data_IF_919036412314
#
_entry.id   IF_919036412314
#
_cell.length_a   1.000
_cell.length_b   1.000
_cell.length_c   1.000
_cell.angle_alpha   90.00
_cell.angle_beta   90.00
_cell.angle_gamma   90.00
#
_symmetry.space_group_name_H-M   'P 1'
#
loop_
_entity.id
_entity.type
_entity.pdbx_description
1 polymer ?
#
# COMPACT_ATOMS: atom_id res chain seq x y z
N UNK A 1 26.41 33.22 -21.38
CA UNK A 1 26.89 32.45 -20.57
C UNK A 1 25.70 30.84 -21.12
N UNK A 2 26.61 30.15 -21.88
CA UNK A 2 25.81 29.57 -23.04
C UNK A 2 25.53 27.95 -22.29
N UNK A 3 24.36 27.85 -21.59
CA UNK A 3 24.31 26.47 -20.75
C UNK A 3 23.26 25.35 -21.45
N UNK A 4 23.49 25.37 -22.79
CA UNK A 4 22.96 24.50 -23.68
C UNK A 4 23.60 22.75 -24.05
N UNK A 5 24.55 22.18 -22.92
CA UNK A 5 25.01 21.21 -23.24
C UNK A 5 25.23 19.79 -22.00
N UNK A 6 24.16 20.01 -21.40
CA UNK A 6 24.23 19.08 -20.32
C UNK A 6 23.18 17.77 -21.54
N UNK A 7 24.30 16.87 -22.06
CA UNK A 7 23.97 15.41 -22.69
C UNK A 7 23.61 14.88 -21.52
N UNK A 8 22.29 14.61 -21.32
CA UNK A 8 21.85 13.73 -20.39
C UNK A 8 21.58 12.69 -21.69
N UNK A 9 23.29 11.80 -20.93
CA UNK A 9 23.06 10.17 -21.37
C UNK A 9 21.81 9.59 -20.88
N UNK A 10 20.62 9.16 -22.11
CA UNK A 10 19.74 8.53 -21.34
C UNK A 10 20.19 6.87 -22.04
N UNK A 11 20.10 6.43 -20.28
CA UNK A 11 20.50 4.76 -20.36
C UNK A 11 19.35 4.47 -21.33
N UNK A 12 20.17 3.18 -22.04
CA UNK A 12 19.28 2.61 -23.00
C UNK A 12 18.11 1.90 -22.47
N UNK A 13 16.87 1.68 -22.28
CA UNK A 13 15.85 0.92 -21.20
C UNK A 13 16.54 -0.74 -21.08
N UNK A 14 17.28 -0.76 -20.17
CA UNK A 14 17.02 -1.90 -19.88
C UNK A 14 15.93 -2.92 -20.37
N UNK A 15 15.87 -4.08 -20.94
CA UNK A 15 14.35 -4.99 -21.05
C UNK A 15 13.99 -5.38 -19.74
N UNK A 16 12.53 -4.58 -18.98
CA UNK A 16 11.61 -4.99 -17.76
C UNK A 16 11.84 -6.18 -17.27
N UNK A 17 12.46 -6.10 -15.76
CA UNK A 17 12.67 -7.18 -15.16
C UNK A 17 11.69 -8.43 -14.67
N UNK A 18 10.83 -7.35 -14.88
CA UNK A 18 9.20 -7.46 -14.32
C UNK A 18 7.71 -7.72 -15.60
N UNK A 19 7.35 -8.59 -15.17
CA UNK A 19 6.01 -9.24 -16.15
C UNK A 19 5.30 -8.55 -15.58
N UNK A 20 3.96 -8.23 -16.59
CA UNK A 20 2.55 -7.57 -15.74
C UNK A 20 2.03 -8.26 -15.02
N UNK A 21 1.91 -9.54 -14.87
CA UNK A 21 1.73 -10.88 -13.53
C UNK A 21 2.17 -10.04 -12.09
N UNK A 22 3.99 -9.91 -12.45
CA UNK A 22 4.41 -9.50 -10.84
C UNK A 22 3.77 -8.17 -10.64
N UNK A 23 3.71 -7.19 -11.76
CA UNK A 23 3.47 -5.92 -11.32
C UNK A 23 2.01 -6.08 -10.27
N UNK A 24 0.96 -6.81 -11.36
CA UNK A 24 -0.08 -7.20 -10.74
C UNK A 24 0.19 -7.76 -9.03
N UNK A 25 0.57 -8.32 -9.36
CA UNK A 25 0.89 -9.59 -7.50
C UNK A 25 1.14 -8.49 -7.03
N UNK A 26 2.12 -7.31 -7.00
CA UNK A 26 2.96 -6.89 -6.16
C UNK A 26 1.96 -5.70 -5.74
N UNK A 27 1.06 -4.81 -6.96
CA UNK A 27 -0.40 -4.20 -6.25
C UNK A 27 -0.89 -4.85 -5.43
N UNK A 28 -1.57 -5.93 -6.24
CA UNK A 28 -2.36 -6.30 -5.13
C UNK A 28 -1.93 -6.84 -3.70
N UNK A 29 -0.78 -7.40 -3.47
CA UNK A 29 -0.57 -7.79 -2.19
C UNK A 29 -0.38 -6.62 -1.31
N UNK A 30 0.10 -4.71 -2.10
CA UNK A 30 0.15 -3.63 -1.43
C UNK A 30 -1.32 -3.11 -0.73
N UNK A 31 -2.11 -3.59 -1.80
CA UNK A 31 -3.54 -2.82 -1.26
C UNK A 31 -4.55 -4.14 -0.23
N UNK A 32 -4.40 -5.53 -0.67
CA UNK A 32 -5.14 -6.14 0.28
C UNK A 32 -3.67 -6.81 1.28
N UNK A 33 -3.11 -6.33 1.49
CA UNK A 33 -1.77 -6.45 2.44
C UNK A 33 -2.38 -6.24 4.19
N UNK A 34 -1.40 -6.08 4.57
CA UNK A 34 -1.04 -5.79 6.35
C UNK A 34 -2.35 -4.34 6.44
N UNK A 35 -2.28 -3.10 5.38
CA UNK A 35 -3.15 -2.48 6.07
C UNK A 35 -4.42 -2.69 5.75
N UNK A 36 -5.05 -3.69 4.97
CA UNK A 36 -6.87 -3.86 4.77
C UNK A 36 -6.59 -4.92 5.96
N UNK A 37 -6.16 -5.67 6.60
CA UNK A 37 -5.85 -6.40 7.43
C UNK A 37 -5.99 -5.90 9.21
N UNK A 38 -4.92 -5.39 9.09
CA UNK A 38 -4.79 -4.54 10.25
C UNK A 38 -5.70 -3.25 10.44
N UNK A 39 -6.02 -2.67 9.90
CA UNK A 39 -6.87 -1.77 9.58
C UNK A 39 -8.59 -1.75 9.99
N UNK A 40 -9.19 -2.12 9.29
CA UNK A 40 -10.07 -2.83 9.62
C UNK A 40 -10.74 -3.13 11.05
N UNK A 41 -9.91 -3.32 11.75
CA UNK A 41 -10.64 -3.85 12.74
C UNK A 41 -10.95 -2.01 13.69
N UNK A 42 -9.72 -1.21 14.07
CA UNK A 42 -9.85 -0.08 13.98
C UNK A 42 -10.79 1.17 13.52
N UNK A 43 -11.02 0.58 11.91
CA UNK A 43 -12.05 1.53 11.38
C UNK A 43 -13.27 1.46 11.86
N UNK A 44 -13.53 -0.19 12.20
CA UNK A 44 -14.62 -0.48 12.73
C UNK A 44 -15.18 -0.30 14.35
N UNK A 45 -13.81 -0.11 14.84
CA UNK A 45 -14.01 0.55 16.42
C UNK A 45 -14.94 2.32 16.45
N UNK A 46 -14.11 2.88 15.23
CA UNK A 46 -14.51 4.38 15.18
C UNK A 46 -16.36 4.47 13.83
N UNK A 47 -16.60 3.66 13.28
CA UNK A 47 -17.56 3.62 12.59
C UNK A 47 -18.84 2.73 12.66
N UNK A 48 -18.37 1.71 13.00
CA UNK A 48 -19.40 0.46 13.54
C UNK A 48 -19.20 -0.31 12.00
N UNK A 49 -20.73 -0.83 11.97
CA UNK A 49 -20.45 -1.44 10.71
C UNK A 49 -21.09 -0.74 9.27
N UNK A 50 -21.08 0.60 9.45
CA UNK A 50 -20.14 1.69 8.12
C UNK A 50 -19.09 1.99 7.60
N UNK A 51 -18.06 0.58 8.37
CA UNK A 51 -16.82 0.61 7.68
C UNK A 51 -16.73 -0.01 6.59
N UNK A 52 -17.69 -0.24 5.99
CA UNK A 52 -17.60 -0.74 4.51
C UNK A 52 -18.10 0.31 3.33
N UNK A 53 -18.95 0.99 4.17
CA UNK A 53 -19.01 2.55 3.43
C UNK A 53 -17.69 3.43 3.29
N UNK A 54 -17.35 3.54 4.47
CA UNK A 54 -15.73 3.96 5.00
C UNK A 54 -14.84 3.66 3.79
N UNK A 55 -14.69 2.02 3.38
CA UNK A 55 -13.73 1.83 3.19
C UNK A 55 -13.97 1.98 1.33
N UNK A 56 -15.19 2.31 1.03
CA UNK A 56 -15.39 2.79 -0.50
C UNK A 56 -14.98 4.32 -0.77
N UNK A 57 -15.49 4.78 0.28
CA UNK A 57 -15.29 6.23 0.79
C UNK A 57 -13.86 6.36 0.22
N UNK A 58 -12.70 5.81 1.19
CA UNK A 58 -11.75 5.74 1.14
C UNK A 58 -11.28 5.05 -0.51
N UNK A 59 -11.81 4.31 -0.76
CA UNK A 59 -11.53 3.53 -2.34
C UNK A 59 -11.71 5.24 -3.09
N UNK A 60 -12.44 5.61 -3.49
CA UNK A 60 -12.80 6.91 -3.94
C UNK A 60 -11.79 7.80 -3.75
N UNK A 61 -11.77 8.49 -2.34
CA UNK A 61 -10.85 9.17 -2.13
C UNK A 61 -9.17 8.69 -2.54
N UNK A 62 -8.99 7.68 -2.80
CA UNK A 62 -7.43 7.35 -3.01
C UNK A 62 -7.15 7.42 -4.38
N UNK A 63 -8.53 7.05 -5.40
CA UNK A 63 -8.55 7.39 -6.82
C UNK A 63 -8.45 8.93 -6.97
N UNK A 64 -8.48 9.74 -6.62
CA UNK A 64 -8.45 11.14 -6.83
C UNK A 64 -7.12 11.44 -6.36
N UNK A 65 -6.53 10.83 -5.55
CA UNK A 65 -5.12 11.26 -5.38
C UNK A 65 -4.38 10.67 -6.17
N UNK A 66 -4.61 9.24 -6.41
CA UNK A 66 -3.81 8.80 -7.70
C UNK A 66 -4.01 9.45 -8.93
N UNK A 67 -4.99 9.65 -9.42
CA UNK A 67 -4.92 10.46 -10.84
C UNK A 67 -3.95 11.25 -11.10
N UNK A 68 -3.44 12.79 -10.82
CA UNK A 68 -2.55 13.12 -10.79
C UNK A 68 -1.33 12.77 -11.33
N UNK A 69 -0.75 11.51 -10.20
CA UNK A 69 0.53 10.28 -10.87
C UNK A 69 -0.02 9.73 -11.41
N UNK A 70 -1.00 9.50 -11.98
CA UNK A 70 -1.05 8.35 -13.69
C UNK A 70 -0.79 9.34 -14.49
N UNK A 71 -1.46 10.56 -14.53
CA UNK A 71 -1.14 11.69 -15.57
C UNK A 71 0.56 11.73 -16.10
N UNK A 72 0.86 12.90 -14.47
CA UNK A 72 2.22 12.68 -14.56
C UNK A 72 3.26 11.90 -14.79
N UNK A 73 2.86 10.75 -14.36
CA UNK A 73 3.82 9.52 -14.87
C UNK A 73 3.57 9.01 -16.39
N UNK A 74 2.48 8.95 -16.73
CA UNK A 74 2.18 8.70 -18.14
C UNK A 74 2.78 9.76 -19.29
N UNK A 75 3.38 11.29 -18.92
CA UNK A 75 3.61 12.34 -19.69
C UNK A 75 5.14 12.23 -19.58
N UNK A 76 5.74 12.04 -17.83
CA UNK A 76 6.92 12.77 -17.15
C UNK A 76 7.51 11.42 -17.40
N UNK A 77 8.84 10.64 -18.05
CA UNK A 77 9.48 9.72 -17.94
C UNK A 77 10.83 10.04 -17.34
N UNK A 78 10.90 10.33 -15.86
CA UNK A 78 11.67 10.80 -14.91
C UNK A 78 12.02 9.70 -13.80
N UNK A 79 12.97 9.37 -13.94
CA UNK A 79 14.00 8.63 -12.95
C UNK A 79 13.75 9.04 -11.53
N UNK A 80 13.55 8.77 -10.35
CA UNK A 80 13.44 8.85 -9.25
C UNK A 80 12.29 9.35 -8.84
N UNK A 81 11.03 9.13 -9.39
CA UNK A 81 9.55 8.94 -8.78
C UNK A 81 9.10 10.36 -8.31
N UNK A 82 8.65 10.33 -7.52
CA UNK A 82 7.63 11.48 -6.94
C UNK A 82 8.61 13.12 -6.49
N UNK A 83 9.63 12.85 -5.99
CA UNK A 83 10.46 13.25 -5.77
C UNK A 83 11.06 14.16 -7.20
N UNK A 84 11.76 13.36 -7.87
CA UNK A 84 11.72 14.36 -9.26
C UNK A 84 10.40 14.80 -9.97
N UNK A 85 9.72 14.53 -10.26
CA UNK A 85 7.90 14.73 -10.61
C UNK A 85 8.11 16.29 -9.88
N UNK A 86 7.87 16.19 -8.68
CA UNK A 86 8.00 17.69 -7.85
C UNK A 86 9.12 18.67 -7.81
N UNK A 87 10.48 18.12 -8.07
CA UNK A 87 11.42 19.07 -7.88
C UNK A 87 11.19 19.62 -9.61
N UNK A 88 10.63 19.17 -10.88
CA UNK A 88 10.77 19.45 -11.84
C UNK A 88 9.91 20.45 -12.00
N UNK A 89 9.09 20.08 -11.85
CA UNK A 89 7.34 21.02 -11.46
C UNK A 89 7.44 22.35 -10.78
N UNK A 90 8.11 22.13 -8.95
CA UNK A 90 7.55 22.94 -8.42
C UNK A 90 9.08 23.33 -8.07
N UNK A 91 9.87 23.13 -8.31
CA UNK A 91 11.15 23.85 -7.76
C UNK A 91 12.36 22.71 -6.70
N UNK A 92 13.08 22.86 -6.80
CA UNK A 92 13.87 22.10 -5.52
C UNK A 92 13.64 22.34 -4.18
N UNK A 93 13.46 23.42 -3.71
CA UNK A 93 12.51 23.50 -2.20
C UNK A 93 11.37 22.36 -1.91
N UNK A 94 10.38 22.81 -2.85
CA UNK A 94 8.93 21.65 -3.03
C UNK A 94 9.69 20.57 -3.06
N UNK A 95 10.23 19.74 -3.79
CA UNK A 95 11.13 18.60 -4.01
C UNK A 95 11.83 18.16 -3.05
N UNK A 96 12.29 19.25 -1.83
CA UNK A 96 12.62 18.66 -0.67
C UNK A 96 11.88 18.49 0.57
N UNK A 97 10.37 18.92 0.27
CA UNK A 97 9.53 18.62 1.29
C UNK A 97 9.53 17.16 0.80
N UNK A 98 9.23 16.68 -0.34
CA UNK A 98 8.74 15.86 -0.59
C UNK A 98 9.79 14.28 -0.44
N UNK A 99 10.99 14.88 -0.58
CA UNK A 99 12.30 13.92 0.17
C UNK A 99 12.25 13.94 1.54
N UNK A 100 11.53 14.59 2.46
CA UNK A 100 11.71 14.46 3.79
C UNK A 100 10.07 13.94 4.42
N UNK A 101 9.29 13.89 3.91
CA UNK A 101 8.32 13.30 3.89
C UNK A 101 8.20 11.85 3.66
N UNK A 102 9.30 11.54 2.32
CA UNK A 102 9.86 9.43 2.57
C UNK A 102 10.94 9.10 3.35
N UNK A 103 11.28 10.02 4.13
CA UNK A 103 12.04 9.70 4.96
C UNK A 103 11.61 9.47 6.32
N UNK A 104 10.35 10.00 6.25
CA UNK A 104 9.41 9.64 8.17
C UNK A 104 8.62 9.18 7.80
N UNK A 105 8.07 8.06 6.34
CA UNK A 105 7.37 7.55 5.67
C UNK A 105 7.62 6.16 6.91
N UNK A 106 9.15 5.43 6.21
CA UNK A 106 9.18 4.03 7.32
C UNK A 106 9.27 3.77 8.46
N UNK A 107 8.99 5.20 8.99
CA UNK A 107 9.05 5.01 10.57
C UNK A 107 7.47 4.57 11.05
N UNK A 108 6.88 5.41 10.01
CA UNK A 108 4.80 4.82 10.17
C UNK A 108 4.70 3.51 9.49
N UNK A 109 5.41 3.21 9.31
CA UNK A 109 5.61 1.92 8.25
C UNK A 109 6.13 0.77 9.12
N UNK A 110 6.47 1.18 10.42
CA UNK A 110 7.21 0.24 11.09
C UNK A 110 5.75 -0.79 12.27
N UNK A 111 4.81 0.29 12.14
CA UNK A 111 3.50 -0.42 12.85
C UNK A 111 3.46 -1.37 12.04
N UNK A 112 3.70 -2.08 11.11
CA UNK A 112 3.23 -3.44 9.88
C UNK A 112 3.89 -4.32 10.33
N UNK A 113 5.15 -4.00 10.45
CA UNK A 113 5.90 -4.92 11.39
C UNK A 113 5.69 -5.56 12.40
N UNK A 114 5.44 -4.53 13.81
CA UNK A 114 4.98 -4.99 14.65
C UNK A 114 3.27 -5.85 14.66
N UNK A 115 2.18 -5.19 13.46
CA UNK A 115 1.51 -6.29 13.34
C UNK A 115 1.89 -7.53 12.85
N UNK A 116 2.76 -7.55 11.71
CA UNK A 116 3.10 -9.05 11.49
C UNK A 116 3.85 -9.94 12.95
N UNK A 117 4.38 -9.08 13.53
CA UNK A 117 5.21 -9.69 14.90
C UNK A 117 3.46 -10.61 15.87
N UNK A 118 2.83 -9.28 16.05
CA UNK A 118 1.49 -10.13 16.76
C UNK A 118 0.62 -11.21 16.14
N UNK A 119 0.73 -11.11 14.86
CA UNK A 119 0.16 -12.08 13.92
C UNK A 119 0.74 -13.47 14.40
N UNK A 120 2.10 -13.49 14.15
CA UNK A 120 3.04 -14.54 14.28
C UNK A 120 2.95 -15.36 15.23
N UNK A 121 2.87 -14.35 16.66
CA UNK A 121 2.83 -14.26 18.02
C UNK A 121 1.53 -15.22 18.26
N UNK A 122 0.30 -15.63 17.63
CA UNK A 122 -0.70 -16.16 17.98
C UNK A 122 -0.36 -17.58 17.24
N UNK A 123 0.40 -17.88 16.29
CA UNK A 123 0.95 -19.42 15.58
C UNK A 123 1.70 -19.44 16.42
N UNK A 124 2.84 -18.93 17.31
CA UNK A 124 4.26 -19.11 18.07
C UNK A 124 4.03 -18.53 19.20
N UNK A 125 3.37 -19.11 20.57
CA UNK A 125 2.99 -18.46 21.41
C UNK A 125 4.34 -18.19 22.31
N UNK A 126 5.03 -18.73 22.22
CA UNK A 126 6.58 -18.90 22.76
C UNK A 126 7.48 -17.89 22.86
N UNK A 127 7.44 -17.21 21.72
CA UNK A 127 8.03 -15.94 21.35
C UNK A 127 7.58 -14.64 21.29
N UNK A 128 8.67 -13.84 21.97
CA UNK A 128 8.08 -12.20 21.90
C UNK A 128 7.23 -11.87 20.69
N UNK A 129 6.31 -10.60 20.66
CA UNK A 129 6.24 -10.34 19.50
C UNK A 129 7.18 -9.31 18.63
N UNK A 130 8.13 -8.77 19.42
CA UNK A 130 8.90 -8.00 19.16
C UNK A 130 10.17 -8.69 18.52
N UNK A 131 10.33 -9.74 19.22
CA UNK A 131 11.47 -10.58 18.10
C UNK A 131 11.37 -11.18 16.96
N UNK A 132 9.29 -12.01 16.81
CA UNK A 132 9.16 -12.09 15.86
C UNK A 132 8.61 -10.26 14.63
N UNK A 133 8.38 -9.41 15.11
CA UNK A 133 8.74 -8.45 14.43
C UNK A 133 10.13 -8.03 13.53
N UNK A 134 11.16 -7.96 14.54
CA UNK A 134 12.64 -8.13 13.86
C UNK A 134 13.14 -9.45 12.97
N UNK A 135 12.42 -10.56 13.20
CA UNK A 135 12.54 -11.35 12.50
C UNK A 135 12.40 -11.12 10.99
N UNK A 136 10.86 -10.91 11.40
CA UNK A 136 10.32 -10.62 9.74
C UNK A 136 10.48 -9.72 8.99
N UNK A 137 11.21 -8.63 9.84
CA UNK A 137 11.70 -7.46 8.95
C UNK A 137 13.32 -7.58 7.88
N UNK A 138 14.23 -8.60 9.19
CA UNK A 138 15.40 -9.09 8.55
C UNK A 138 15.47 -9.95 7.43
N UNK A 139 14.49 -10.78 7.56
CA UNK A 139 13.88 -12.08 6.86
C UNK A 139 13.29 -11.41 4.99
N UNK A 140 12.66 -10.16 5.74
CA UNK A 140 11.80 -9.24 4.41
C UNK A 140 13.23 -8.03 3.87
N UNK A 141 14.29 -8.18 4.40
CA UNK A 141 15.32 -7.55 4.17
C UNK A 141 16.41 -8.43 3.43
N UNK A 142 16.75 -9.27 3.78
CA UNK A 142 17.43 -10.32 2.85
C UNK A 142 16.78 -10.79 1.35
N UNK A 143 15.67 -10.95 1.43
CA UNK A 143 14.87 -11.22 0.97
C UNK A 143 15.29 -9.78 -0.47
N UNK A 144 15.46 -8.43 -0.19
CA UNK A 144 15.52 -7.61 -0.91
C UNK A 144 17.08 -7.58 -1.34
N UNK A 145 17.75 -8.19 -0.61
CA UNK A 145 19.27 -8.04 -1.09
C UNK A 145 19.30 -8.80 -2.15
N UNK A 146 18.87 -10.34 -2.23
CA UNK A 146 18.91 -11.40 -2.98
C UNK A 146 18.46 -10.81 -4.71
N UNK A 147 17.94 -9.33 -4.83
CA UNK A 147 17.82 -9.02 -6.43
C UNK A 147 15.82 -8.99 -6.48
N UNK A 148 15.72 -8.29 -7.40
CA UNK A 148 13.95 -7.91 -8.10
C UNK A 148 13.72 -8.96 -8.34
N UNK A 149 14.53 -10.13 -8.66
CA UNK A 149 13.72 -11.51 -9.60
C UNK A 149 13.19 -12.23 -8.38
N UNK A 150 13.65 -12.44 -7.03
CA UNK A 150 13.45 -13.49 -6.14
C UNK A 150 12.31 -12.50 -5.17
N UNK A 151 12.42 -11.01 -4.97
CA UNK A 151 11.68 -10.16 -4.25
C UNK A 151 10.07 -10.54 -5.08
N UNK A 152 10.31 -10.53 -6.22
CA UNK A 152 9.14 -10.54 -7.13
C UNK A 152 8.27 -11.98 -7.41
N UNK A 153 9.28 -12.96 -7.56
CA UNK A 153 8.69 -14.16 -7.16
C UNK A 153 7.91 -14.47 -5.85
N UNK A 154 9.26 -14.20 -4.76
CA UNK A 154 8.09 -14.34 -3.33
C UNK A 154 7.35 -13.64 -3.29
N UNK A 155 7.14 -12.50 -3.88
CA UNK A 155 5.74 -11.24 -3.39
C UNK A 155 4.95 -12.13 -4.64
N UNK A 156 4.81 -12.90 -5.40
CA UNK A 156 3.97 -13.42 -6.15
C UNK A 156 3.43 -14.26 -5.76
N UNK A 157 3.76 -15.10 -5.26
CA UNK A 157 3.79 -16.50 -4.08
C UNK A 157 3.11 -16.41 -3.38
N UNK A 158 3.09 -15.18 -2.20
CA UNK A 158 2.72 -14.41 -1.06
C UNK A 158 0.99 -13.84 -1.26
N UNK A 159 0.94 -13.11 -2.64
CA UNK A 159 0.15 -12.36 -2.78
C UNK A 159 -0.80 -13.46 -3.77
N UNK A 160 -0.50 -14.47 -4.05
CA UNK A 160 -1.40 -15.51 -4.39
C UNK A 160 -2.17 -16.24 -3.12
N UNK A 161 -1.16 -16.52 -2.30
CA UNK A 161 -1.67 -17.37 -0.91
C UNK A 161 -2.75 -16.44 -0.55
N UNK A 162 -2.16 -15.15 -0.55
CA UNK A 162 -3.22 -13.96 -0.06
C UNK A 162 -4.50 -13.85 -0.70
N UNK A 163 -4.61 -13.71 -1.63
CA UNK A 163 -6.33 -14.04 -2.70
C UNK A 163 -6.99 -14.94 -2.49
N UNK A 164 -6.05 -16.34 -2.22
CA UNK A 164 -7.14 -18.07 -1.77
C UNK A 164 -7.28 -17.47 -0.54
N UNK A 165 -6.89 -16.69 0.48
CA UNK A 165 -7.17 -16.82 1.87
C UNK A 165 -8.26 -16.11 1.75
N UNK A 166 -8.28 -14.60 0.91
CA UNK A 166 -9.36 -13.82 1.21
C UNK A 166 -10.85 -14.36 0.61
N UNK A 167 -10.36 -14.97 -0.69
CA UNK A 167 -11.92 -15.55 -1.28
C UNK A 167 -12.27 -16.76 -0.21
N UNK A 168 -11.65 -17.80 -0.17
CA UNK A 168 -11.61 -18.67 1.17
C UNK A 168 -12.89 -18.15 2.78
N UNK A 169 -11.91 -16.58 3.11
CA UNK A 169 -12.76 -16.20 4.31
C UNK A 169 -14.18 -15.71 3.60
N UNK A 170 -14.18 -15.25 2.75
CA UNK A 170 -15.33 -14.54 2.22
C UNK A 170 -16.19 -15.95 2.00
N UNK A 171 -16.20 -16.92 1.83
CA UNK A 171 -17.16 -18.01 0.93
C UNK A 171 -17.39 -18.57 2.64
N UNK A 172 -16.44 -18.51 3.24
CA UNK A 172 -16.63 -19.20 4.87
C UNK A 172 -17.35 -17.77 5.18
N UNK A 173 -17.16 -17.07 5.24
CA UNK A 173 -17.86 -15.47 6.06
C UNK A 173 -19.34 -15.57 5.49
N UNK A 174 -19.78 -15.68 4.37
CA UNK A 174 -20.99 -15.30 4.05
C UNK A 174 -21.60 -16.79 4.60
N UNK A 175 -21.53 -17.99 4.74
CA UNK A 175 -21.83 -19.13 5.32
C UNK A 175 -22.57 -18.85 6.62
N UNK A 176 -21.38 -18.15 7.65
CA UNK A 176 -21.74 -17.20 9.06
C UNK A 176 -22.12 -16.23 9.24
N UNK A 177 -22.89 -15.44 8.18
CA UNK A 177 -23.45 -14.58 8.50
C UNK A 177 -25.21 -14.75 9.47
N UNK A 178 -24.74 -14.21 10.46
CA UNK A 178 -26.00 -14.19 11.20
C UNK A 178 -26.94 -12.93 12.05
N UNK A 179 -26.35 -12.10 11.29
CA UNK A 179 -26.97 -10.23 11.31
C UNK A 179 -26.76 -10.23 10.24
N UNK A 180 -28.04 -8.87 9.79
CA UNK A 180 -28.29 -8.34 8.44
C UNK A 180 -27.33 -7.25 8.45
N UNK A 181 -26.73 -7.64 7.30
CA UNK A 181 -25.01 -6.66 6.82
C UNK A 181 -25.70 -5.64 6.62
N UNK A 182 -26.82 -5.30 6.14
CA UNK A 182 -27.88 -3.83 5.17
C UNK A 182 -28.67 -3.17 6.18
N UNK A 183 -28.81 -3.55 7.74
CA UNK A 183 -29.21 -2.50 8.79
C UNK A 183 -29.17 -1.29 8.97
N UNK A 184 -29.53 -0.11 7.48
CA UNK A 184 -29.31 1.05 7.84
C UNK A 184 -30.05 1.85 8.95
N UNK A 185 -31.07 0.83 9.90
CA UNK A 185 -31.61 1.49 10.86
C UNK A 185 -30.79 1.80 12.29
N UNK A 186 -29.95 1.07 12.09
CA UNK A 186 -29.60 0.89 13.74
C UNK A 186 -28.29 1.53 14.52
N UNK A 187 -28.86 1.99 15.69
CA UNK A 187 -27.56 2.61 16.49
C UNK A 187 -26.37 2.58 16.32
N UNK A 188 -25.56 1.42 16.11
CA UNK A 188 -24.77 0.73 15.44
C UNK A 188 -23.82 0.88 14.28
N UNK A 189 -24.88 1.58 12.96
CA UNK A 189 -24.38 1.99 11.85
C UNK A 189 -23.62 2.89 11.79
N UNK A 190 -23.57 3.93 12.31
CA UNK A 190 -22.42 5.35 12.75
C UNK A 190 -22.42 5.31 14.41
N UNK A 191 -21.71 4.15 14.36
CA UNK A 191 -21.16 4.58 16.15
C UNK A 191 -20.74 5.90 16.59
N UNK A 192 -19.68 6.36 15.64
CA UNK A 192 -18.89 7.55 16.14
C UNK A 192 -19.09 8.52 15.20
N UNK A 193 -20.98 8.60 14.36
CA UNK A 193 -21.28 9.46 13.82
C UNK A 193 -20.65 9.91 12.78
N UNK A 194 -20.40 11.19 11.81
CA UNK A 194 -19.75 11.52 11.08
C UNK A 194 -18.35 11.88 10.83
N UNK A 195 -17.70 12.08 12.00
CA UNK A 195 -16.17 12.35 12.35
C UNK A 195 -16.03 11.03 12.49
N UNK A 196 -16.41 10.07 13.13
CA UNK A 196 -15.95 8.75 13.45
C UNK A 196 -15.82 7.63 12.23
N UNK A 197 -16.84 8.21 11.02
CA UNK A 197 -17.03 7.84 9.83
C UNK A 197 -15.59 8.32 8.60
N UNK A 198 -15.48 9.66 8.47
CA UNK A 198 -14.24 10.26 8.38
C UNK A 198 -13.44 9.55 8.91
N UNK A 199 -12.81 9.56 10.03
CA UNK A 199 -11.46 9.37 10.80
C UNK A 199 -11.21 7.71 10.48
N UNK A 200 -12.54 7.01 9.83
CA UNK A 200 -12.40 5.38 9.14
C UNK A 200 -11.88 5.81 8.00
N UNK A 201 -12.76 6.68 7.26
CA UNK A 201 -12.37 6.29 6.04
C UNK A 201 -10.59 7.20 5.41
N UNK A 202 -10.23 8.03 6.39
CA UNK A 202 -9.07 8.34 6.64
C UNK A 202 -8.00 7.89 6.86
N UNK A 203 -8.12 6.81 7.83
CA UNK A 203 -7.40 5.34 8.45
C UNK A 203 -7.28 4.17 7.13
N UNK A 204 -8.48 3.69 6.55
CA UNK A 204 -8.23 3.01 5.57
C UNK A 204 -7.59 4.19 3.79
N UNK A 205 -7.75 5.07 3.56
CA UNK A 205 -7.10 5.34 2.97
C UNK A 205 -5.68 5.23 2.43
N UNK A 206 -4.79 4.36 3.22
CA UNK A 206 -3.87 4.33 3.22
C UNK A 206 -3.50 2.90 2.59
N UNK A 207 -4.49 1.99 3.19
CA UNK A 207 -4.48 0.69 2.42
C UNK A 207 -5.39 0.91 0.97
N UNK A 208 -6.04 1.59 0.69
CA UNK A 208 -6.70 1.63 -0.33
C UNK A 208 -5.35 2.53 -1.58
N UNK A 209 -4.59 3.10 -1.07
CA UNK A 209 -3.00 3.41 -2.07
C UNK A 209 -2.07 2.66 -2.10
N UNK A 210 -2.10 2.09 -3.26
CA UNK A 210 -0.90 0.86 -3.66
C UNK A 210 0.02 1.65 -4.81
N UNK A 211 -0.34 3.45 -4.79
CA UNK A 211 0.55 4.01 -5.98
C UNK A 211 1.58 4.32 -5.78
N UNK A 212 2.64 4.39 -4.81
CA UNK A 212 3.90 5.10 -4.85
C UNK A 212 4.72 4.15 -5.81
N UNK A 213 4.21 2.67 -6.08
CA UNK A 213 4.70 1.69 -6.78
C UNK A 213 4.47 1.72 -8.18
N UNK A 214 3.50 2.55 -8.74
CA UNK A 214 3.08 2.31 -10.26
C UNK A 214 4.31 3.35 -11.28
N UNK A 215 4.78 4.21 -10.57
CA UNK A 215 6.13 4.92 -10.53
C UNK A 215 7.75 4.08 -10.84
N UNK A 216 7.28 2.87 -10.20
CA UNK A 216 8.82 2.16 -10.56
C UNK A 216 8.61 1.35 -11.58
N UNK A 217 7.16 1.35 -12.11
CA UNK A 217 6.91 0.41 -12.79
C UNK A 217 6.60 0.97 -14.55
N UNK A 218 6.05 2.09 -14.67
CA UNK A 218 5.82 2.72 -15.85
C UNK A 218 7.28 2.78 -16.84
N UNK A 219 8.82 2.96 -16.43
CA UNK A 219 9.93 3.14 -17.25
C UNK A 219 10.31 1.70 -17.93
N UNK A 220 10.00 0.71 -16.70
CA UNK A 220 10.24 -1.23 -16.96
C UNK A 220 9.23 -1.68 -17.83
N UNK A 221 8.10 -1.42 -18.42
CA UNK A 221 7.21 -1.87 -19.50
C UNK A 221 7.16 -1.74 -21.06
N UNK A 222 8.32 -0.44 -20.87
CA UNK A 222 8.16 0.51 -22.20
C UNK A 222 9.53 -0.17 -22.84
#
# INVERSE_FOLDING_TARGET
MNDKNIIVNKPEPKPGILERSDLFAIAVGMVIGSGMVTLIGPAMAYTGYSVWLAYLTAIVMGFFMVFPYIILGGTMRVAGGPYSIVTNLSGVSTGGLVAYTKLVTPILNSSFALALGLYLNNLLPGITVKALAIAGVVILFVLNLLGMDIFAKVSKILSTVLLITMVLYVVFGLTQIRQPIFNFSGDKMFTGGFKGFMLAALLLINSANAVSYTHLTLPTIA
#
